data_IF_695959682697
#
_entry.id   IF_695959682697
#
_cell.length_a   1.000
_cell.length_b   1.000
_cell.length_c   1.000
_cell.angle_alpha   90.00
_cell.angle_beta   90.00
_cell.angle_gamma   90.00
#
_symmetry.space_group_name_H-M   'P 1'
#
loop_
_entity.id
_entity.type
_entity.pdbx_description
1 polymer ?
#
# COMPACT_ATOMS: atom_id res chain seq x y z
N UNK A 1 -30.11 -20.28 -13.65
CA UNK A 1 -30.76 -19.20 -14.22
C UNK A 1 -29.27 -18.08 -14.56
N UNK A 2 -28.58 -18.40 -15.53
CA UNK A 2 -28.86 -18.60 -16.61
C UNK A 2 -29.88 -17.44 -17.69
N UNK A 3 -29.64 -16.31 -18.03
CA UNK A 3 -30.49 -15.17 -18.59
C UNK A 3 -29.76 -14.95 -20.10
N UNK A 4 -30.16 -14.87 -21.10
CA UNK A 4 -30.30 -15.10 -22.00
C UNK A 4 -29.05 -14.00 -22.71
N UNK A 5 -27.71 -14.56 -22.39
CA UNK A 5 -26.33 -13.85 -23.24
C UNK A 5 -26.69 -14.21 -25.23
N UNK A 6 -27.60 -13.82 -25.89
CA UNK A 6 -27.60 -14.53 -27.10
C UNK A 6 -27.62 -13.40 -28.02
N UNK A 7 -26.97 -11.81 -27.73
CA UNK A 7 -26.97 -10.67 -28.27
C UNK A 7 -25.65 -10.10 -28.06
N UNK A 8 -24.37 -10.27 -27.47
CA UNK A 8 -23.23 -9.65 -26.71
C UNK A 8 -22.37 -9.89 -27.59
N UNK A 9 -22.54 -9.54 -28.75
CA UNK A 9 -21.16 -9.20 -29.76
C UNK A 9 -21.66 -7.31 -30.24
N UNK A 10 -21.82 -7.14 -29.71
CA UNK A 10 -22.41 -5.56 -30.06
C UNK A 10 -21.90 -4.73 -28.85
N UNK A 11 -21.58 -5.03 -27.89
CA UNK A 11 -20.86 -3.76 -26.74
C UNK A 11 -19.67 -4.62 -26.06
N UNK A 12 -18.66 -3.64 -25.57
CA UNK A 12 -17.56 -4.17 -24.93
C UNK A 12 -18.34 -4.56 -23.42
N UNK A 13 -18.45 -5.60 -23.18
CA UNK A 13 -18.39 -5.87 -21.47
C UNK A 13 -17.92 -5.32 -20.17
N UNK A 14 -17.15 -4.57 -20.85
CA UNK A 14 -16.52 -3.55 -19.75
C UNK A 14 -17.49 -2.14 -19.72
N UNK A 15 -17.87 -1.65 -20.85
CA UNK A 15 -18.42 -0.78 -21.08
C UNK A 15 -20.03 -1.31 -19.93
N UNK A 16 -20.39 -2.58 -20.22
CA UNK A 16 -21.59 -2.47 -18.94
C UNK A 16 -21.35 -2.87 -17.77
N UNK A 17 -20.57 -3.24 -18.16
CA UNK A 17 -19.80 -3.24 -16.27
C UNK A 17 -19.24 -1.72 -15.42
N UNK A 18 -19.16 -1.08 -16.48
CA UNK A 18 -18.52 0.32 -16.08
C UNK A 18 -19.91 1.03 -15.56
N UNK A 19 -21.04 0.61 -16.21
CA UNK A 19 -22.65 1.63 -16.51
C UNK A 19 -22.57 1.03 -14.83
N UNK A 20 -23.11 -0.49 -14.48
CA UNK A 20 -23.49 -1.16 -13.01
C UNK A 20 -22.37 -0.45 -12.17
N UNK A 21 -21.43 -0.35 -12.18
CA UNK A 21 -20.46 0.04 -10.58
C UNK A 21 -21.33 1.80 -10.35
N UNK A 22 -21.21 2.62 -11.68
CA UNK A 22 -21.55 4.09 -11.56
C UNK A 22 -23.08 4.16 -11.20
N UNK A 23 -23.61 2.94 -11.66
CA UNK A 23 -25.06 3.81 -11.54
C UNK A 23 -25.64 3.15 -10.54
N UNK A 24 -25.03 2.45 -9.71
CA UNK A 24 -25.55 1.40 -9.09
C UNK A 24 -26.46 0.63 -8.68
N UNK A 25 -26.95 0.24 -10.68
CA UNK A 25 -28.04 -0.78 -10.60
C UNK A 25 -27.67 -1.98 -11.03
N UNK A 26 -28.42 -2.80 -11.59
CA UNK A 26 -27.77 -3.97 -12.50
C UNK A 26 -28.47 -3.41 -13.95
N UNK A 27 -28.12 -3.75 -14.93
CA UNK A 27 -28.43 -3.51 -16.38
C UNK A 27 -29.50 -4.48 -16.42
N UNK A 28 -31.04 -3.69 -16.79
CA UNK A 28 -31.60 -4.69 -17.20
C UNK A 28 -31.88 -4.39 -19.21
N UNK A 29 -31.56 -3.45 -19.35
CA UNK A 29 -31.91 -3.29 -20.86
C UNK A 29 -30.61 -2.80 -21.35
N UNK A 30 -30.15 -2.82 -22.58
CA UNK A 30 -29.45 -2.33 -23.02
C UNK A 30 -29.89 -0.93 -23.45
N UNK A 31 -30.84 -0.51 -23.97
CA UNK A 31 -30.56 1.33 -23.89
C UNK A 31 -30.30 2.30 -22.79
N UNK A 32 -30.91 1.36 -21.70
CA UNK A 32 -30.32 1.79 -20.08
C UNK A 32 -28.49 2.73 -19.86
N UNK A 33 -28.00 1.74 -20.79
CA UNK A 33 -26.50 2.15 -21.30
C UNK A 33 -25.97 3.65 -21.89
N UNK A 34 -27.26 3.61 -22.59
CA UNK A 34 -27.43 5.76 -22.94
C UNK A 34 -27.54 6.40 -21.62
N UNK A 35 -28.02 6.15 -20.19
CA UNK A 35 -27.73 6.91 -19.35
C UNK A 35 -26.60 7.40 -18.85
N UNK A 36 -25.44 7.99 -18.88
CA UNK A 36 -24.13 8.21 -18.46
C UNK A 36 -24.55 9.08 -17.41
N UNK A 37 -25.69 9.97 -16.47
CA UNK A 37 -25.91 10.74 -15.76
C UNK A 37 -24.23 10.84 -14.60
N UNK A 38 -24.73 9.15 -14.20
CA UNK A 38 -23.64 8.53 -12.64
C UNK A 38 -22.22 8.53 -13.30
N UNK A 39 -21.88 8.56 -14.44
CA UNK A 39 -20.59 8.03 -15.12
C UNK A 39 -19.58 9.77 -14.89
N UNK A 40 -18.52 9.51 -14.20
CA UNK A 40 -17.23 10.91 -14.46
C UNK A 40 -17.02 11.10 -15.55
N UNK A 41 -17.06 12.55 -15.49
CA UNK A 41 -16.71 13.48 -16.74
C UNK A 41 -15.75 13.01 -17.76
N UNK A 42 -14.26 12.79 -16.64
CA UNK A 42 -13.33 12.10 -17.22
C UNK A 42 -13.18 10.50 -18.15
N UNK A 43 -14.00 9.83 -17.72
CA UNK A 43 -14.51 8.45 -18.44
C UNK A 43 -15.22 8.50 -19.12
N UNK A 44 -16.31 9.28 -19.51
CA UNK A 44 -17.18 9.17 -20.57
C UNK A 44 -17.17 9.27 -21.74
N UNK A 45 -16.03 9.86 -22.37
CA UNK A 45 -15.39 9.70 -23.80
C UNK A 45 -15.28 8.67 -23.91
N UNK A 46 -14.38 7.73 -22.96
CA UNK A 46 -13.87 6.22 -23.15
C UNK A 46 -15.14 5.42 -23.47
N UNK A 47 -16.06 5.69 -22.54
CA UNK A 47 -16.95 4.73 -21.90
C UNK A 47 -18.10 4.50 -23.37
N UNK A 48 -18.10 6.18 -23.94
CA UNK A 48 -18.95 6.25 -25.57
C UNK A 48 -18.25 5.64 -26.07
N UNK A 49 -16.80 4.88 -26.45
CA UNK A 49 -16.22 4.66 -27.25
C UNK A 49 -16.21 2.78 -27.09
N UNK A 50 -16.32 2.20 -26.07
CA UNK A 50 -16.42 0.85 -25.02
C UNK A 50 -17.79 0.39 -25.84
N UNK A 51 -18.89 1.36 -26.05
CA UNK A 51 -20.03 1.14 -26.56
C UNK A 51 -20.43 1.09 -28.20
N UNK A 52 -19.30 1.22 -28.79
CA UNK A 52 -19.55 1.79 -30.35
C UNK A 52 -20.15 0.91 -30.79
N UNK A 53 -20.90 0.87 -31.92
CA UNK A 53 -21.46 -0.10 -32.56
C UNK A 53 -20.64 0.04 -33.85
N UNK A 54 -20.04 0.64 -34.08
CA UNK A 54 -18.33 0.03 -35.17
C UNK A 54 -17.63 -0.68 -34.55
N UNK A 55 -16.93 -1.62 -34.99
CA UNK A 55 -16.30 -1.97 -34.55
C UNK A 55 -14.91 -1.85 -34.28
N UNK A 56 -14.29 -0.71 -35.76
CA UNK A 56 -13.01 -0.50 -35.65
C UNK A 56 -12.87 1.22 -34.95
N UNK A 57 -14.44 1.52 -34.58
CA UNK A 57 -13.64 2.58 -33.26
C UNK A 57 -13.93 1.92 -32.25
N UNK A 58 -14.57 0.73 -31.85
CA UNK A 58 -14.36 0.32 -30.33
C UNK A 58 -13.75 0.24 -29.47
N UNK A 59 -13.36 0.91 -28.43
CA UNK A 59 -12.25 0.77 -27.67
C UNK A 59 -12.00 -0.69 -27.12
N UNK A 60 -10.95 -0.93 -26.79
CA UNK A 60 -10.73 -2.47 -26.56
C UNK A 60 -10.21 -2.23 -24.84
N UNK A 61 -9.86 -2.70 -23.72
CA UNK A 61 -9.62 -2.64 -22.79
C UNK A 61 -8.31 -2.58 -22.08
N UNK A 62 -7.32 -3.02 -22.87
CA UNK A 62 -6.01 -2.31 -22.51
C UNK A 62 -5.69 -1.01 -23.20
N UNK A 63 -6.26 -0.62 -24.02
CA UNK A 63 -6.57 0.88 -24.55
C UNK A 63 -6.85 1.75 -23.38
N UNK A 64 -8.18 1.05 -23.16
CA UNK A 64 -8.91 1.97 -22.16
C UNK A 64 -8.02 2.13 -20.39
N UNK A 65 -7.07 0.88 -20.22
CA UNK A 65 -6.66 1.21 -18.91
C UNK A 65 -5.34 2.30 -19.35
N UNK A 66 -4.39 2.21 -20.40
CA UNK A 66 -3.46 2.62 -20.93
C UNK A 66 -3.33 4.73 -21.08
N UNK A 67 -4.91 4.51 -21.86
CA UNK A 67 -5.00 6.45 -22.09
C UNK A 67 -6.03 6.78 -21.36
N UNK A 68 -6.67 6.67 -20.43
CA UNK A 68 -8.28 7.02 -19.97
C UNK A 68 -7.38 7.98 -18.60
N UNK A 69 -7.56 9.22 -18.28
CA UNK A 69 -6.89 9.80 -17.79
C UNK A 69 -8.07 9.54 -16.28
N UNK A 70 -9.00 8.90 -16.72
CA UNK A 70 -9.89 8.40 -14.84
C UNK A 70 -9.13 7.42 -14.26
N UNK A 71 -8.10 7.02 -14.85
CA UNK A 71 -6.75 5.99 -14.26
C UNK A 71 -5.63 6.00 -13.87
N UNK A 72 -5.30 7.21 -14.60
CA UNK A 72 -4.17 8.50 -13.85
C UNK A 72 -4.18 8.90 -12.68
N UNK A 73 -4.42 8.00 -11.57
CA UNK A 73 -4.18 8.54 -10.27
C UNK A 73 -3.82 8.22 -9.62
N UNK A 74 -3.07 9.11 -8.40
CA UNK A 74 -2.10 9.18 -7.27
C UNK A 74 -2.41 7.25 -6.96
N UNK A 75 -3.68 7.07 -6.57
CA UNK A 75 -3.78 5.25 -6.12
C UNK A 75 -3.24 4.46 -7.28
N UNK A 76 -3.47 4.46 -8.25
CA UNK A 76 -3.14 3.73 -9.20
C UNK A 76 -1.44 3.79 -9.22
N UNK A 77 -0.96 4.79 -9.08
CA UNK A 77 -0.08 4.95 -9.26
C UNK A 77 1.32 4.43 -8.64
N UNK A 78 1.16 4.38 -7.00
CA UNK A 78 1.04 4.59 -5.78
C UNK A 78 0.94 2.50 -5.59
N UNK A 79 -0.18 2.16 -6.17
CA UNK A 79 -0.21 0.94 -6.20
C UNK A 79 0.45 -0.03 -6.97
N UNK A 80 0.85 0.56 -8.32
CA UNK A 80 1.62 0.10 -9.00
C UNK A 80 3.04 0.21 -8.90
N UNK A 81 3.74 1.05 -8.29
CA UNK A 81 4.78 1.25 -7.74
C UNK A 81 4.81 0.16 -7.19
N UNK A 82 4.30 0.15 -6.00
CA UNK A 82 4.75 -1.05 -5.02
C UNK A 82 4.75 -2.50 -5.87
N UNK A 83 3.70 -2.49 -6.80
CA UNK A 83 3.59 -4.15 -7.20
C UNK A 83 4.73 -4.41 -8.25
N UNK A 84 5.59 -3.02 -8.57
CA UNK A 84 6.70 -3.31 -9.60
C UNK A 84 8.09 -2.81 -9.08
N UNK A 85 7.99 -3.15 -7.66
CA UNK A 85 9.09 -2.55 -6.54
C UNK A 85 10.42 -2.97 -7.12
N UNK A 86 10.57 -4.36 -7.36
CA UNK A 86 11.65 -5.29 -7.93
C UNK A 86 12.08 -4.56 -8.92
N UNK A 87 11.94 -3.97 -9.93
CA UNK A 87 12.34 -3.25 -10.52
C UNK A 87 13.00 -2.29 -10.62
N UNK A 88 12.46 -1.06 -9.69
CA UNK A 88 13.23 -0.17 -8.72
C UNK A 88 14.54 -0.26 -8.52
N UNK A 89 15.14 0.72 -8.72
CA UNK A 89 16.14 0.99 -8.24
C UNK A 89 16.47 1.83 -6.61
N UNK A 90 17.82 2.13 -5.91
CA UNK A 90 17.57 2.28 -4.79
C UNK A 90 17.06 3.92 -4.37
N UNK A 91 17.22 4.81 -5.59
CA UNK A 91 17.21 6.25 -5.53
C UNK A 91 15.32 6.34 -5.67
N UNK A 92 15.08 5.64 -6.52
CA UNK A 92 13.79 5.61 -6.67
C UNK A 92 13.02 5.19 -5.63
N UNK A 93 13.02 3.95 -5.13
CA UNK A 93 12.75 3.57 -3.77
C UNK A 93 12.52 4.46 -2.41
N UNK A 94 13.88 5.27 -2.51
CA UNK A 94 13.69 5.83 -1.23
C UNK A 94 13.03 7.62 -1.21
N UNK A 95 13.13 7.60 -2.49
CA UNK A 95 12.48 8.88 -2.75
C UNK A 95 10.52 8.44 -2.60
N UNK A 96 10.62 7.39 -3.04
CA UNK A 96 9.18 6.99 -2.85
C UNK A 96 8.27 6.80 -1.80
N UNK A 97 9.38 6.11 -0.60
CA UNK A 97 9.40 5.78 0.47
C UNK A 97 8.60 6.91 1.76
N UNK A 98 9.59 7.73 1.15
CA UNK A 98 9.87 9.43 1.93
C UNK A 98 8.26 9.96 1.38
N UNK A 99 7.59 10.24 0.70
CA UNK A 99 6.43 10.55 0.38
C UNK A 99 5.19 9.58 0.53
N UNK A 100 5.38 8.19 0.73
CA UNK A 100 4.53 7.50 1.44
C UNK A 100 3.50 7.65 2.37
N UNK A 101 3.93 8.06 3.34
CA UNK A 101 3.25 8.32 4.64
C UNK A 101 2.56 9.28 3.82
N UNK A 102 2.68 10.87 3.32
CA UNK A 102 2.08 11.61 2.82
C UNK A 102 0.76 11.56 1.72
N UNK A 103 1.10 10.62 0.86
CA UNK A 103 0.94 9.62 0.44
C UNK A 103 -0.38 8.83 0.63
N UNK A 104 -0.56 8.03 1.72
CA UNK A 104 -1.54 7.07 2.24
C UNK A 104 -3.07 8.01 3.05
N UNK A 105 -2.18 9.45 3.34
CA UNK A 105 -4.03 10.09 3.80
C UNK A 105 -4.45 10.67 2.68
N UNK A 106 -3.92 10.91 1.33
CA UNK A 106 -4.59 11.44 0.52
C UNK A 106 -5.91 10.06 -0.38
N UNK A 107 -5.37 8.88 0.38
CA UNK A 107 -6.27 7.70 -0.55
C UNK A 107 -7.04 7.28 0.41
N UNK A 108 -8.01 6.73 -0.24
CA UNK A 108 -9.12 5.71 0.13
C UNK A 108 -8.60 4.73 1.61
N UNK A 109 -8.55 5.02 2.35
CA UNK A 109 -8.41 4.44 3.92
C UNK A 109 -8.61 2.72 4.28
N UNK A 110 -9.64 2.66 3.02
CA UNK A 110 -9.54 0.49 3.12
C UNK A 110 -9.08 0.47 1.81
N UNK A 111 -8.60 0.92 1.20
CA UNK A 111 -7.97 0.71 0.03
C UNK A 111 -6.30 0.62 0.36
N UNK A 112 -6.28 1.64 1.15
CA UNK A 112 -4.39 1.52 1.74
C UNK A 112 -4.54 0.57 2.80
N UNK A 113 -5.58 0.22 3.81
CA UNK A 113 -5.59 -1.22 4.65
C UNK A 113 -5.33 -2.45 3.63
N UNK A 114 -6.53 -2.30 2.78
CA UNK A 114 -6.42 -3.84 2.17
C UNK A 114 -5.36 -4.20 1.31
N UNK A 115 -4.65 -3.73 0.46
CA UNK A 115 -3.72 -3.32 -0.63
C UNK A 115 -2.60 -2.85 -0.46
N UNK A 116 -2.47 -2.14 0.02
CA UNK A 116 -0.97 -1.15 0.17
C UNK A 116 -0.40 -1.45 1.48
N UNK A 117 -0.88 -1.94 2.27
CA UNK A 117 -0.38 -2.14 3.88
C UNK A 117 0.06 -3.84 3.68
N UNK A 118 -0.53 -4.56 3.16
CA UNK A 118 0.33 -5.74 2.92
C UNK A 118 1.28 -5.88 2.04
N UNK A 119 1.57 -5.25 1.01
CA UNK A 119 2.67 -4.88 0.19
C UNK A 119 3.75 -4.41 0.43
N UNK A 120 3.33 -3.43 1.49
CA UNK A 120 4.70 -2.20 2.31
C UNK A 120 4.88 -3.58 3.12
N UNK A 121 3.83 -4.53 4.47
CA UNK A 121 4.56 -5.21 5.18
C UNK A 121 5.39 -6.78 4.48
N UNK A 122 5.04 -6.69 3.18
CA UNK A 122 5.55 -7.69 2.53
C UNK A 122 7.64 -7.54 2.17
N UNK A 123 7.17 -5.64 1.73
CA UNK A 123 8.39 -5.14 0.98
C UNK A 123 9.46 -5.69 2.31
N UNK A 124 9.19 -4.85 3.44
CA UNK A 124 10.06 -4.23 4.84
C UNK A 124 10.68 -5.80 4.81
N UNK A 125 9.44 -6.97 4.75
CA UNK A 125 9.92 -8.48 5.43
C UNK A 125 10.72 -9.03 5.17
N UNK A 126 10.95 -8.65 3.37
CA UNK A 126 12.05 -9.12 2.21
C UNK A 126 12.98 -8.53 1.75
N UNK A 127 13.36 -7.39 2.65
CA UNK A 127 14.23 -6.58 2.66
C UNK A 127 14.17 -5.83 0.69
N UNK A 128 13.24 -5.27 0.40
CA UNK A 128 12.87 -4.75 -0.93
C UNK A 128 12.45 -3.40 -0.69
N UNK A 129 12.06 -3.18 0.66
CA UNK A 129 11.60 -1.51 0.86
C UNK A 129 13.03 -0.81 1.55
N UNK A 130 12.84 0.46 1.32
CA UNK A 130 14.09 1.10 2.04
C UNK A 130 13.49 1.44 3.10
N UNK A 131 14.84 1.95 4.33
CA UNK A 131 14.47 2.41 5.64
C UNK A 131 13.34 3.60 5.95
N UNK A 132 12.76 4.68 5.36
CA UNK A 132 11.64 5.16 5.40
C UNK A 132 10.35 4.55 5.03
N UNK A 133 10.05 3.68 4.64
CA UNK A 133 9.05 2.64 4.52
C UNK A 133 8.82 2.14 6.24
N UNK A 134 8.98 2.00 6.96
CA UNK A 134 9.10 2.06 8.42
C UNK A 134 8.07 3.02 8.48
N UNK A 135 8.37 4.43 8.81
CA UNK A 135 7.74 5.76 8.80
C UNK A 135 6.29 5.45 8.02
N UNK A 136 6.08 5.27 6.84
CA UNK A 136 5.10 4.31 6.13
C UNK A 136 3.86 3.42 7.07
N UNK A 137 4.96 2.27 7.70
CA UNK A 137 4.46 1.27 8.34
C UNK A 137 3.58 1.62 9.20
N UNK A 138 4.49 2.80 10.36
CA UNK A 138 3.84 2.85 11.51
C UNK A 138 2.77 3.87 11.48
N UNK A 139 2.89 4.92 10.49
CA UNK A 139 1.61 5.85 10.23
C UNK A 139 0.30 5.18 9.89
N UNK A 140 0.60 4.16 9.02
CA UNK A 140 -0.82 3.40 8.69
C UNK A 140 -1.14 2.32 9.90
N UNK A 141 -0.24 1.96 10.46
CA UNK A 141 -0.55 1.47 11.70
C UNK A 141 -0.74 2.02 12.80
N UNK A 142 -1.01 3.27 12.62
CA UNK A 142 -1.56 4.49 14.14
C UNK A 142 -3.03 4.43 13.55
N UNK A 143 -3.95 3.50 12.37
CA UNK A 143 -4.73 3.56 11.80
C UNK A 143 -6.07 2.18 12.58
N UNK A 144 -4.80 1.50 12.78
CA UNK A 144 -5.41 -0.04 13.43
C UNK A 144 -6.04 0.02 14.69
N UNK A 145 -6.92 -1.12 15.19
CA UNK A 145 -6.71 -0.99 16.48
C UNK A 145 -5.83 -1.69 17.27
N UNK A 146 -5.55 -1.33 18.43
CA UNK A 146 -4.45 -1.89 19.48
C UNK A 146 -4.25 -3.59 18.90
N UNK A 147 -5.77 -4.16 18.73
CA UNK A 147 -5.27 -6.27 18.74
C UNK A 147 -4.77 -6.07 17.44
N UNK A 148 -5.47 -5.41 16.00
CA UNK A 148 -4.88 -5.38 15.04
C UNK A 148 -3.30 -4.91 14.40
N UNK A 149 -3.26 -3.97 15.28
CA UNK A 149 -1.54 -3.29 15.16
C UNK A 149 -0.63 -4.39 16.12
N UNK A 150 -1.00 -5.07 17.00
CA UNK A 150 -0.28 -6.13 17.58
C UNK A 150 -0.19 -7.50 16.94
N UNK A 151 -1.02 -7.88 15.71
CA UNK A 151 -1.52 -9.19 14.92
C UNK A 151 -0.65 -8.65 13.59
N UNK A 152 -0.51 -7.30 13.30
CA UNK A 152 -0.23 -7.27 12.17
C UNK A 152 0.86 -6.03 11.53
N UNK A 153 1.40 -5.06 12.66
CA UNK A 153 2.12 -4.05 12.39
C UNK A 153 3.90 -5.25 13.46
N UNK A 154 3.66 -5.14 14.84
CA UNK A 154 4.27 -5.57 15.67
C UNK A 154 5.23 -6.87 14.90
N UNK A 155 4.74 -7.71 14.29
CA UNK A 155 5.41 -8.88 13.91
C UNK A 155 6.30 -8.74 12.81
N UNK A 156 6.27 -7.84 12.26
CA UNK A 156 6.99 -6.96 11.18
C UNK A 156 7.83 -5.81 12.00
N UNK A 157 7.96 -5.72 12.77
CA UNK A 157 9.04 -4.32 13.48
C UNK A 157 9.73 -5.72 13.86
N UNK A 158 9.43 -6.44 14.88
CA UNK A 158 10.03 -7.49 15.87
C UNK A 158 11.33 -8.04 14.26
N UNK A 159 10.79 -8.50 13.81
CA UNK A 159 11.72 -8.97 12.02
C UNK A 159 12.56 -8.45 11.97
N UNK A 160 12.19 -6.86 11.57
CA UNK A 160 13.29 -5.75 10.90
C UNK A 160 14.18 -5.58 12.12
N UNK A 161 14.47 -6.15 13.28
CA UNK A 161 15.86 -5.35 14.11
C UNK A 161 16.65 -6.87 13.69
N UNK A 162 16.18 -8.01 12.87
CA UNK A 162 17.02 -9.01 13.10
C UNK A 162 17.84 -8.65 11.38
N UNK A 163 17.39 -7.38 10.79
CA UNK A 163 18.01 -6.99 9.72
C UNK A 163 19.23 -6.63 9.91
N UNK A 164 20.24 -6.79 8.82
CA UNK A 164 21.58 -6.41 8.92
C UNK A 164 21.79 -4.69 8.36
N UNK A 165 20.37 -4.42 7.96
CA UNK A 165 20.73 -2.61 7.44
C UNK A 165 20.61 -1.76 8.19
N UNK A 166 21.83 -1.03 8.14
CA UNK A 166 22.03 -0.09 9.76
C UNK A 166 21.02 1.10 9.31
N UNK A 167 20.70 1.10 8.15
CA UNK A 167 19.54 2.15 7.57
C UNK A 167 18.31 1.92 8.60
N UNK A 168 18.33 0.72 8.71
CA UNK A 168 16.39 -0.01 9.03
C UNK A 168 16.91 0.11 10.48
N UNK A 169 18.18 -0.35 11.00
CA UNK A 169 18.14 -0.09 12.63
C UNK A 169 17.96 1.21 12.88
N UNK A 170 18.67 1.66 12.32
CA UNK A 170 18.73 3.34 12.81
C UNK A 170 17.21 4.07 12.79
N UNK A 171 16.54 3.84 11.59
CA UNK A 171 14.45 4.04 11.68
C UNK A 171 14.33 3.33 12.65
N UNK A 172 14.32 2.34 12.86
CA UNK A 172 13.60 1.50 14.13
C UNK A 172 14.02 2.11 15.45
N UNK A 173 15.48 2.19 15.77
CA UNK A 173 15.40 3.42 16.67
C UNK A 173 15.08 4.77 17.13
N UNK A 174 15.15 4.99 16.33
CA UNK A 174 14.40 6.54 16.18
C UNK A 174 13.06 7.07 16.01
N UNK A 175 12.19 5.99 16.11
CA UNK A 175 10.55 5.56 16.44
C UNK A 175 10.36 4.79 17.30
N UNK A 176 11.43 4.11 18.28
CA UNK A 176 11.24 3.60 19.45
C UNK A 176 9.94 4.00 19.90
N UNK A 177 9.38 5.24 20.46
CA UNK A 177 8.96 5.76 21.29
C UNK A 177 7.07 5.38 20.63
N UNK A 178 7.17 5.08 19.49
CA UNK A 178 5.64 4.94 18.95
C UNK A 178 5.47 3.27 18.87
N UNK A 179 6.11 2.72 19.42
CA UNK A 179 5.87 0.78 19.39
C UNK A 179 6.40 0.47 20.43
N UNK A 180 7.56 0.85 21.14
CA UNK A 180 8.17 0.12 22.31
C UNK A 180 7.02 -0.45 23.66
N UNK A 181 6.51 0.20 23.86
CA UNK A 181 5.35 0.51 24.28
C UNK A 181 4.88 -1.14 24.40
N UNK A 182 4.15 -1.39 23.49
CA UNK A 182 3.78 -1.92 22.79
C UNK A 182 4.31 -3.37 22.91
N UNK A 183 6.21 -3.67 22.41
CA UNK A 183 6.07 -5.01 22.97
C UNK A 183 6.42 -5.46 24.27
N UNK A 184 6.08 -6.86 24.07
CA UNK A 184 6.53 -7.35 25.98
C UNK A 184 7.50 -7.55 26.17
N UNK A 185 8.16 -7.94 27.55
CA UNK A 185 8.92 -8.16 28.11
C UNK A 185 10.01 -9.58 27.54
N UNK A 186 9.28 -10.49 27.24
CA UNK A 186 9.24 -11.43 26.69
C UNK A 186 9.82 -11.66 25.42
N UNK A 187 9.26 -10.53 24.50
CA UNK A 187 9.90 -9.82 23.04
C UNK A 187 10.94 -9.19 22.81
N UNK A 188 10.89 -8.38 24.07
CA UNK A 188 12.49 -7.56 24.12
C UNK A 188 13.47 -8.73 25.07
N UNK A 189 13.28 -9.25 25.77
CA UNK A 189 14.53 -10.01 25.49
C UNK A 189 15.25 -10.77 24.70
N UNK A 190 14.21 -11.61 24.27
CA UNK A 190 14.47 -12.59 23.14
C UNK A 190 14.64 -12.60 21.88
N UNK A 191 14.05 -11.61 21.09
CA UNK A 191 14.08 -11.17 19.79
C UNK A 191 14.39 -9.83 19.63
N UNK A 192 14.18 -8.50 20.42
CA UNK A 192 14.47 -7.24 20.37
C UNK A 192 16.04 -6.93 20.45
N UNK A 193 16.06 -7.21 22.16
CA UNK A 193 17.57 -6.63 22.99
C UNK A 193 18.54 -7.30 22.58
N UNK A 194 18.70 -8.45 22.08
CA UNK A 194 19.73 -8.78 21.75
C UNK A 194 20.53 -8.41 20.46
N UNK A 195 20.01 -7.38 19.17
CA UNK A 195 20.09 -6.99 18.46
C UNK A 195 20.87 -5.20 18.38
N UNK A 196 19.76 -5.03 19.13
CA UNK A 196 19.68 -3.69 20.40
C UNK A 196 21.15 -3.27 20.56
N UNK A 197 21.30 -4.25 21.24
CA UNK A 197 22.59 -3.99 22.01
C UNK A 197 24.05 -4.06 21.34
N UNK A 198 23.73 -4.81 20.35
CA UNK A 198 24.97 -4.43 18.84
C UNK A 198 24.93 -2.86 18.47
N UNK A 199 24.40 -2.28 18.71
CA UNK A 199 24.11 -0.62 18.70
C UNK A 199 25.42 0.12 19.18
N UNK A 200 25.45 -0.54 20.74
CA UNK A 200 26.56 0.59 22.13
C UNK A 200 28.01 0.71 21.19
N UNK A 201 28.13 -0.56 20.33
CA UNK A 201 29.86 -0.84 20.30
C UNK A 201 29.87 -0.56 18.06
N UNK A 202 28.54 0.24 17.70
CA UNK A 202 28.84 0.20 16.38
C UNK A 202 29.86 1.35 15.98
N UNK A 203 30.35 1.45 14.98
CA UNK A 203 31.25 2.67 14.12
C UNK A 203 30.03 3.94 14.37
N UNK A 204 29.22 3.88 13.99
CA UNK A 204 28.30 4.90 13.71
C UNK A 204 27.61 6.24 15.12
N UNK A 205 28.58 7.19 15.37
CA UNK A 205 27.81 7.96 16.69
C UNK A 205 26.24 8.01 16.75
N UNK A 206 25.44 8.17 15.42
CA UNK A 206 24.04 8.16 15.62
C UNK A 206 23.75 6.54 15.99
N UNK A 207 23.88 5.84 15.54
CA UNK A 207 23.36 4.50 16.22
C UNK A 207 23.98 4.23 17.73
N UNK A 208 24.99 4.18 17.83
CA UNK A 208 25.38 4.42 19.60
C UNK A 208 24.42 5.45 20.07
N UNK A 209 24.21 6.31 19.74
CA UNK A 209 23.21 7.66 20.21
C UNK A 209 22.04 6.91 20.52
N UNK A 210 21.24 6.88 19.31
CA UNK A 210 20.10 6.04 19.41
C UNK A 210 19.57 4.67 20.14
N UNK A 211 20.53 4.11 20.45
CA UNK A 211 20.55 2.89 21.23
C UNK A 211 20.61 3.25 21.99
N UNK A 212 21.33 3.95 23.04
CA UNK A 212 21.32 4.32 24.66
C UNK A 212 20.18 5.36 25.24
N UNK A 213 19.35 5.88 23.83
CA UNK A 213 18.70 6.80 24.51
C UNK A 213 16.97 5.65 23.96
N UNK A 214 17.14 4.83 23.56
CA UNK A 214 16.42 3.50 23.33
C UNK A 214 16.24 2.54 24.71
N UNK A 215 17.09 2.50 24.82
CA UNK A 215 16.92 2.23 26.79
C UNK A 215 16.20 2.40 27.36
N UNK A 216 16.10 3.56 27.31
CA UNK A 216 15.13 3.94 28.17
C UNK A 216 13.18 3.78 28.22
N UNK A 217 13.47 3.19 27.53
CA UNK A 217 12.26 2.50 26.74
C UNK A 217 12.14 1.37 27.21
N UNK A 218 13.32 0.49 26.56
CA UNK A 218 13.79 -0.90 26.54
C UNK A 218 14.38 -1.84 27.78
N UNK A 219 15.11 -0.74 28.78
CA UNK A 219 15.48 -1.12 30.48
C UNK A 219 15.04 -1.80 31.26
N UNK A 220 13.22 -1.50 31.43
CA UNK A 220 12.29 -2.03 32.49
C UNK A 220 12.55 -3.23 31.77
N UNK A 221 12.12 -3.60 30.74
CA UNK A 221 11.80 -4.83 29.73
C UNK A 221 12.92 -6.36 29.98
N UNK A 222 14.15 -5.67 29.79
CA UNK A 222 15.27 -6.12 30.15
C UNK A 222 15.45 -7.03 31.38
N UNK A 223 15.66 -8.11 31.28
CA UNK A 223 16.12 -9.06 32.21
C UNK A 223 17.70 -9.79 32.70
#
# INVERSE_FOLDING_TARGET
>A
MQFSIQSEHFYNLIGCLIYEIFSGMKLGKTEELRNTASIPKSLLPDYQRLLSSTPSRRLNASKLIENSEYFQNKLVDTIHFMEILSLKDSVEKDIFFRKLPNLTEQLPRQIVLKKLFPLLTSALEYGSAAAPALTALLKIGSWLSAEEYTLKVLPTIIKLFASNDRAIRVALLQHIDQYGESLSAQVVDEQVYPHVATGFVDTSSILRELTLKSMLIMAPKVR
#
